data_IF_620017969567
#
_entry.id   IF_620017969567
#
_cell.length_a   1.000
_cell.length_b   1.000
_cell.length_c   1.000
_cell.angle_alpha   90.00
_cell.angle_beta   90.00
_cell.angle_gamma   90.00
#
_symmetry.space_group_name_H-M   'P 1'
#
loop_
_entity.id
_entity.type
_entity.pdbx_description
1 polymer ?
#
# COMPACT_ATOMS: atom_id res chain seq x y z
N UNK A 1 5.39 15.01 7.71
CA UNK A 1 4.82 13.75 7.49
C UNK A 1 3.67 13.82 6.32
N UNK A 2 3.77 12.92 4.59
CA UNK A 2 2.60 13.28 3.56
C UNK A 2 1.63 12.41 4.11
N UNK A 3 0.74 12.22 3.10
CA UNK A 3 -0.67 11.21 2.84
C UNK A 3 0.01 10.03 3.58
N UNK A 4 0.97 9.74 2.56
CA UNK A 4 1.38 8.27 2.49
C UNK A 4 2.08 8.04 3.76
N UNK A 5 3.27 8.39 4.33
CA UNK A 5 3.33 8.33 5.57
C UNK A 5 2.44 7.91 6.47
N UNK A 6 1.36 8.42 6.61
CA UNK A 6 0.08 8.18 7.56
C UNK A 6 -0.46 7.07 6.96
N UNK A 7 -0.50 6.94 5.58
CA UNK A 7 -0.44 5.27 5.19
C UNK A 7 0.22 4.14 5.66
N UNK A 8 0.99 4.64 5.73
CA UNK A 8 2.54 3.29 6.08
C UNK A 8 2.04 3.05 7.71
N UNK A 9 1.88 4.16 8.30
CA UNK A 9 1.70 4.25 9.96
C UNK A 9 0.36 2.73 10.16
N UNK A 10 -0.78 3.27 9.59
CA UNK A 10 -1.88 2.56 9.41
C UNK A 10 -1.92 1.26 9.09
N UNK A 11 -0.93 1.21 7.70
CA UNK A 11 -0.71 -0.40 7.65
C UNK A 11 0.18 -1.20 8.23
N UNK A 12 1.16 -0.75 8.94
CA UNK A 12 2.23 -1.40 10.04
C UNK A 12 0.85 -1.87 11.65
N UNK A 13 0.20 -0.92 11.63
CA UNK A 13 -0.86 -1.47 13.19
C UNK A 13 -1.56 -1.80 12.77
N UNK A 14 -2.07 -1.91 11.49
CA UNK A 14 -2.96 -2.84 11.25
C UNK A 14 -2.78 -4.36 11.07
N UNK A 15 -1.31 -4.63 10.22
CA UNK A 15 -0.54 -5.81 10.21
C UNK A 15 -0.07 -6.14 11.59
N UNK A 16 0.21 -5.31 12.44
CA UNK A 16 0.85 -6.15 14.02
C UNK A 16 -0.41 -6.39 14.94
N UNK A 17 -0.94 -5.59 14.85
CA UNK A 17 -2.21 -6.03 15.93
C UNK A 17 -4.13 -5.78 15.47
N UNK A 18 -3.98 -5.53 13.97
CA UNK A 18 -5.34 -5.90 13.56
C UNK A 18 -6.42 -3.98 13.06
N UNK A 19 -7.30 -4.12 12.62
CA UNK A 19 -7.55 -2.76 12.38
C UNK A 19 -8.39 -2.73 13.19
N UNK A 20 -9.41 -3.22 14.34
CA UNK A 20 -9.79 -3.32 15.41
C UNK A 20 -9.19 -2.51 16.69
N UNK A 21 -8.06 -3.34 16.96
CA UNK A 21 -7.24 -2.97 18.07
C UNK A 21 -6.72 -1.71 18.08
N UNK A 22 -6.67 -1.02 16.54
CA UNK A 22 -6.01 0.17 15.97
C UNK A 22 -7.00 1.68 16.53
N UNK A 23 -6.46 2.68 16.68
CA UNK A 23 -7.28 3.97 16.80
C UNK A 23 -6.66 5.14 15.55
N UNK A 24 -6.91 5.88 15.32
CA UNK A 24 -6.70 7.30 14.96
C UNK A 24 -5.49 8.17 15.16
N UNK A 25 -5.74 8.08 16.61
CA UNK A 25 -4.64 8.98 17.53
C UNK A 25 -3.36 8.18 17.24
N UNK A 26 -3.47 6.60 17.71
CA UNK A 26 -2.10 5.94 17.55
C UNK A 26 -1.59 6.03 16.22
N UNK A 27 -2.38 5.97 14.64
CA UNK A 27 -2.03 5.86 13.86
C UNK A 27 -1.53 7.57 13.39
N UNK A 28 -1.82 8.48 13.82
CA UNK A 28 -1.26 9.64 14.13
C UNK A 28 -0.03 10.42 14.75
N UNK A 29 -0.08 9.77 16.20
CA UNK A 29 0.87 9.82 16.79
C UNK A 29 2.55 8.56 16.11
N UNK A 30 2.05 7.82 15.80
CA UNK A 30 2.80 6.98 14.67
C UNK A 30 3.85 7.58 13.22
N UNK A 31 2.76 8.63 12.88
CA UNK A 31 3.34 9.29 11.61
C UNK A 31 3.97 10.32 11.92
N UNK A 32 3.83 10.80 13.34
CA UNK A 32 4.47 12.03 14.44
C UNK A 32 3.60 13.53 13.55
N UNK A 33 2.38 13.11 13.35
CA UNK A 33 1.39 14.24 13.09
C UNK A 33 -0.12 14.48 14.01
N UNK A 34 -0.78 15.37 13.99
CA UNK A 34 -2.10 15.60 14.94
C UNK A 34 -2.81 15.07 14.38
N UNK A 35 -4.16 14.57 15.59
CA UNK A 35 -4.90 13.62 15.25
C UNK A 35 -5.86 14.77 14.15
N UNK A 36 -5.66 16.14 14.22
CA UNK A 36 -6.51 17.26 13.21
C UNK A 36 -6.08 16.83 12.08
N UNK A 37 -4.91 16.58 11.52
CA UNK A 37 -4.11 16.88 10.65
C UNK A 37 -4.41 15.40 10.13
N UNK A 38 -4.55 13.99 10.61
CA UNK A 38 -4.78 12.85 10.05
C UNK A 38 -6.49 13.26 9.76
N UNK A 39 -7.52 13.67 10.14
CA UNK A 39 -8.91 13.51 10.02
C UNK A 39 -8.88 14.89 8.45
N UNK A 40 -7.83 15.26 8.25
CA UNK A 40 -7.70 16.51 7.31
C UNK A 40 -7.79 15.58 6.12
N UNK A 41 -7.07 14.31 6.08
CA UNK A 41 -6.84 13.62 5.15
C UNK A 41 -7.54 12.57 5.17
N UNK A 42 -8.25 12.06 6.12
CA UNK A 42 -8.88 10.51 5.99
C UNK A 42 -10.15 10.82 6.98
N UNK A 43 -11.10 10.37 6.37
CA UNK A 43 -12.16 10.29 7.19
C UNK A 43 -12.53 9.33 8.68
N UNK A 44 -11.57 8.42 8.29
CA UNK A 44 -11.47 6.97 9.10
C UNK A 44 -10.33 6.38 9.38
N UNK A 45 -9.91 5.53 10.02
CA UNK A 45 -8.49 4.54 10.38
C UNK A 45 -8.52 3.82 8.67
N UNK A 46 -9.46 3.25 8.53
CA UNK A 46 -9.88 2.35 7.45
C UNK A 46 -9.38 2.89 5.96
N UNK A 47 -10.05 4.59 5.84
CA UNK A 47 -9.46 5.13 4.76
C UNK A 47 -7.89 5.07 4.16
N UNK A 48 -7.11 5.07 5.67
CA UNK A 48 -5.82 5.66 5.83
C UNK A 48 -5.12 4.15 4.89
N UNK A 49 -5.29 3.60 4.76
CA UNK A 49 -4.69 2.28 3.92
C UNK A 49 -5.29 2.52 2.54
N UNK A 50 -5.85 2.95 2.36
CA UNK A 50 -6.26 3.05 0.90
C UNK A 50 -5.59 3.91 -0.01
N UNK A 51 -4.35 4.48 -0.01
CA UNK A 51 -3.52 5.08 -1.08
C UNK A 51 -2.81 3.68 -1.21
N UNK A 52 -2.07 2.87 -0.15
CA UNK A 52 -1.51 1.77 -0.23
C UNK A 52 -2.17 0.58 -1.22
N UNK A 53 -3.37 0.53 -0.90
CA UNK A 53 -3.97 -0.51 -1.55
C UNK A 53 -4.50 0.15 -3.21
N UNK A 54 -4.44 1.69 -3.73
CA UNK A 54 -4.54 2.33 -5.13
C UNK A 54 -3.53 1.94 -5.63
N UNK A 55 -1.99 2.08 -5.13
CA UNK A 55 -1.09 1.53 -5.99
C UNK A 55 -0.45 -0.11 -5.85
N UNK A 56 -1.17 -0.62 -5.48
CA UNK A 56 -1.07 -1.85 -5.43
C UNK A 56 -2.50 -2.53 -6.54
N UNK A 57 -3.81 -1.74 -6.17
CA UNK A 57 -4.75 -2.39 -7.67
C UNK A 57 -3.91 -1.71 -9.21
N UNK A 58 -3.78 -0.23 -9.09
CA UNK A 58 -2.99 0.16 -9.99
C UNK A 58 -1.81 -0.68 -11.25
N UNK A 59 -0.65 -1.55 -10.28
CA UNK A 59 0.41 -2.54 -10.68
C UNK A 59 -0.63 -3.63 -10.94
N UNK A 60 -1.46 -3.93 -10.35
CA UNK A 60 -2.29 -5.14 -10.97
C UNK A 60 -2.75 -4.81 -11.63
N UNK A 61 -3.54 -3.96 -12.30
CA UNK A 61 -4.51 -3.67 -13.47
C UNK A 61 -3.05 -3.78 -14.48
N UNK A 62 -1.98 -3.13 -14.54
CA UNK A 62 -0.98 -2.87 -15.45
C UNK A 62 -0.63 -4.47 -15.67
N UNK A 63 -0.49 -5.37 -14.96
CA UNK A 63 0.22 -6.51 -14.78
C UNK A 63 -1.29 -7.21 -15.63
N UNK A 64 -2.48 -7.15 -15.37
CA UNK A 64 -3.36 -7.91 -15.99
C UNK A 64 -4.06 -7.64 -17.88
N UNK A 65 -3.27 -5.99 -17.79
CA UNK A 65 -3.16 -5.47 -18.82
C UNK A 65 -1.97 -5.98 -20.37
N UNK A 66 -0.86 -6.34 -19.83
CA UNK A 66 -0.03 -7.44 -20.39
C UNK A 66 -0.39 -8.83 -20.83
N UNK A 67 -2.02 -9.43 -19.94
CA UNK A 67 -2.10 -10.71 -20.31
C UNK A 67 -2.35 -11.19 -22.03
N UNK A 68 -1.99 -11.98 -22.57
CA UNK A 68 -1.61 -12.57 -24.18
C UNK A 68 -3.44 -12.36 -24.42
N UNK A 69 -4.15 -12.08 -25.21
CA UNK A 69 -5.05 -12.33 -25.69
C UNK A 69 -5.57 -13.63 -26.04
N UNK A 70 -6.87 -14.08 -25.45
CA UNK A 70 -6.90 -15.53 -25.12
C UNK A 70 -6.84 -16.08 -24.05
N UNK A 71 -5.89 -15.46 -22.85
CA UNK A 71 -5.38 -16.26 -21.81
C UNK A 71 -6.51 -16.28 -20.90
N UNK A 72 -6.77 -17.69 -19.70
CA UNK A 72 -7.96 -17.70 -19.38
C UNK A 72 -8.04 -17.05 -17.64
N UNK A 73 -9.17 -16.15 -17.61
CA UNK A 73 -8.88 -15.47 -16.99
C UNK A 73 -8.69 -15.76 -15.54
N UNK A 74 -8.87 -16.79 -14.83
CA UNK A 74 -8.84 -17.48 -13.39
C UNK A 74 -6.96 -17.58 -13.13
N UNK A 75 -6.25 -18.00 -14.32
CA UNK A 75 -4.92 -18.18 -14.24
C UNK A 75 -4.00 -16.57 -14.07
N UNK A 76 -4.80 -15.80 -15.52
CA UNK A 76 -4.21 -14.38 -15.68
C UNK A 76 -4.54 -13.39 -14.34
N UNK A 77 -5.42 -14.00 -13.58
CA UNK A 77 -5.78 -12.83 -12.80
C UNK A 77 -5.02 -13.07 -10.95
N UNK A 78 -4.88 -14.60 -11.01
CA UNK A 78 -4.21 -15.26 -10.34
C UNK A 78 -2.13 -14.29 -10.16
N UNK A 79 -2.01 -14.94 -11.55
CA UNK A 79 -0.43 -14.49 -11.71
C UNK A 79 -0.49 -13.15 -11.74
N UNK A 80 -1.21 -12.33 -11.85
CA UNK A 80 -1.04 -10.98 -12.07
C UNK A 80 -1.35 -10.38 -10.41
N UNK A 81 -2.02 -11.20 -9.28
CA UNK A 81 -1.96 -10.85 -8.27
C UNK A 81 -0.84 -11.08 -7.28
N UNK A 82 -0.37 -12.61 -7.58
CA UNK A 82 1.20 -12.85 -6.94
C UNK A 82 1.78 -12.16 -7.57
N UNK A 83 2.17 -11.11 -8.60
CA UNK A 83 3.33 -10.51 -8.92
C UNK A 83 3.03 -8.99 -8.49
N UNK A 84 2.02 -8.87 -8.11
CA UNK A 84 1.23 -7.49 -7.55
C UNK A 84 1.91 -7.52 -6.12
N UNK A 85 1.62 -8.18 -5.67
CA UNK A 85 2.03 -8.65 -4.40
C UNK A 85 3.69 -9.22 -3.74
N UNK A 86 3.96 -9.76 -4.58
CA UNK A 86 5.38 -10.27 -4.46
C UNK A 86 6.29 -8.75 -4.29
N UNK A 87 7.22 -8.56 -3.07
CA UNK A 87 7.79 -8.09 -2.63
C UNK A 87 8.75 -7.49 -3.38
N UNK A 88 8.99 -6.30 -4.14
CA UNK A 88 9.85 -5.84 -5.12
C UNK A 88 11.35 -6.84 -4.49
N UNK A 89 12.19 -6.85 -5.82
CA UNK A 89 13.39 -7.32 -5.24
C UNK A 89 14.31 -6.61 -4.06
N UNK A 90 14.58 -7.26 -3.13
CA UNK A 90 16.05 -6.48 -2.47
C UNK A 90 16.61 -5.45 -3.30
N UNK A 91 17.14 -6.22 -4.42
CA UNK A 91 18.07 -5.82 -5.32
C UNK A 91 17.96 -5.26 -6.02
N UNK A 92 17.01 -4.80 -6.47
CA UNK A 92 15.78 -3.72 -7.47
C UNK A 92 15.86 -2.39 -6.71
N UNK A 93 15.25 -2.56 -5.12
CA UNK A 93 15.07 -1.44 -4.79
C UNK A 93 16.23 -1.04 -4.15
N UNK A 94 17.37 -1.83 -4.03
CA UNK A 94 19.08 -0.95 -3.63
C UNK A 94 19.37 -0.53 -4.83
N UNK A 95 19.58 -1.15 -6.02
CA UNK A 95 19.59 -0.32 -7.27
C UNK A 95 19.44 0.93 -7.53
N UNK A 96 17.66 0.98 -7.36
CA UNK A 96 16.99 2.24 -7.59
C UNK A 96 17.60 3.31 -6.42
N UNK A 97 17.83 2.94 -5.35
CA UNK A 97 18.42 4.22 -4.33
C UNK A 97 20.00 4.13 -4.85
N UNK A 98 21.10 3.41 -5.37
CA UNK A 98 22.03 4.09 -5.81
C UNK A 98 22.35 4.97 -7.43
N UNK A 99 21.08 4.91 -8.19
CA UNK A 99 21.44 5.46 -9.37
C UNK A 99 21.06 7.01 -8.66
N UNK A 100 20.76 7.35 -7.20
CA UNK A 100 20.73 8.67 -6.82
C UNK A 100 21.48 9.36 -6.20
N UNK A 101 22.70 8.94 -6.82
CA UNK A 101 24.30 9.44 -6.18
C UNK A 101 24.89 10.24 -7.27
#
# INVERSE_FOLDING_TARGET
ATQLDIAHAAAELFATRGPEATTAEEIARRAGVALRTFYRYFRSKQDAVGPLLTVGADRWRALLAQAPPGAAPGPALREAVEQALATPDPQAVEALLQTRG
#
